data_IF_790007601639
#
_entry.id   IF_790007601639
#
_cell.length_a   1.000
_cell.length_b   1.000
_cell.length_c   1.000
_cell.angle_alpha   90.00
_cell.angle_beta   90.00
_cell.angle_gamma   90.00
#
_symmetry.space_group_name_H-M   'P 1'
#
loop_
_entity.id
_entity.type
_entity.pdbx_description
1 polymer ?
#
# COMPACT_ATOMS: atom_id res chain seq x y z
N UNK A 1 -33.37 -9.67 -13.19
CA UNK A 1 -32.70 -8.43 -13.57
C UNK A 1 -32.04 -8.17 -14.55
N UNK A 2 -32.47 -7.60 -15.56
CA UNK A 2 -32.07 -7.19 -17.21
C UNK A 2 -30.44 -6.72 -17.01
N UNK A 3 -29.72 -7.57 -17.69
CA UNK A 3 -28.20 -7.07 -18.67
C UNK A 3 -27.87 -5.84 -18.29
N UNK A 4 -29.24 -4.93 -18.96
CA UNK A 4 -28.85 -3.34 -18.78
C UNK A 4 -28.81 -2.77 -17.53
N UNK A 5 -30.15 -3.13 -16.83
CA UNK A 5 -30.36 -2.96 -15.63
C UNK A 5 -29.01 -3.16 -14.72
N UNK A 6 -28.25 -4.34 -14.81
CA UNK A 6 -27.14 -4.79 -13.90
C UNK A 6 -25.68 -3.75 -14.27
N UNK A 7 -25.58 -3.27 -15.28
CA UNK A 7 -24.83 -2.37 -15.79
C UNK A 7 -24.68 -1.05 -14.91
N UNK A 8 -26.62 -0.39 -15.20
CA UNK A 8 -26.67 0.75 -14.64
C UNK A 8 -26.38 0.83 -13.05
N UNK A 9 -26.95 -0.28 -12.48
CA UNK A 9 -26.74 -0.60 -11.34
C UNK A 9 -25.13 -0.23 -10.83
N UNK A 10 -24.51 -1.07 -11.51
CA UNK A 10 -23.17 -1.06 -11.17
C UNK A 10 -22.10 0.22 -11.80
N UNK A 11 -22.78 1.11 -12.55
CA UNK A 11 -22.56 2.56 -12.83
C UNK A 11 -22.31 3.54 -11.97
N UNK A 12 -23.30 3.31 -11.28
CA UNK A 12 -23.75 4.16 -9.75
C UNK A 12 -22.90 3.30 -8.31
N UNK A 13 -22.73 2.35 -8.54
CA UNK A 13 -21.57 1.86 -7.47
C UNK A 13 -20.17 2.08 -7.89
N UNK A 14 -19.81 2.37 -8.54
CA UNK A 14 -18.67 2.81 -9.01
C UNK A 14 -18.50 4.33 -8.98
N UNK A 15 -19.30 5.14 -9.04
CA UNK A 15 -19.49 6.56 -8.81
C UNK A 15 -19.85 7.08 -7.08
N UNK A 16 -20.29 6.34 -6.73
CA UNK A 16 -20.51 6.03 -4.66
C UNK A 16 -19.05 6.05 -4.21
N UNK A 17 -18.58 4.59 -5.23
CA UNK A 17 -17.19 4.74 -4.82
C UNK A 17 -16.24 5.43 -4.70
N UNK A 18 -15.92 6.35 -6.29
CA UNK A 18 -15.13 7.12 -6.32
C UNK A 18 -15.59 8.67 -5.43
N UNK A 19 -16.49 8.16 -4.87
CA UNK A 19 -16.54 9.35 -3.80
C UNK A 19 -15.69 8.96 -2.71
N UNK A 20 -16.25 7.95 -1.91
CA UNK A 20 -15.96 7.43 -0.89
C UNK A 20 -14.50 7.47 -0.72
N UNK A 21 -13.68 7.19 -1.91
CA UNK A 21 -12.36 6.83 -1.65
C UNK A 21 -11.51 8.39 -2.00
N UNK A 22 -12.68 9.69 -2.42
CA UNK A 22 -11.98 10.76 -2.33
C UNK A 22 -10.91 11.03 -4.08
N UNK A 23 -11.67 10.34 -4.99
CA UNK A 23 -11.50 10.35 -6.14
C UNK A 23 -11.99 11.01 -7.07
N UNK A 24 -13.34 11.64 -6.32
CA UNK A 24 -14.58 12.26 -7.29
C UNK A 24 -14.83 12.93 -6.00
N UNK A 25 -14.57 14.32 -5.73
CA UNK A 25 -15.25 15.14 -4.79
C UNK A 25 -16.89 14.98 -4.07
N UNK A 26 -17.60 15.22 -5.84
CA UNK A 26 -19.04 14.67 -5.44
C UNK A 26 -19.42 14.39 -6.88
N UNK A 27 -20.73 13.04 -7.15
CA UNK A 27 -20.96 12.47 -8.09
C UNK A 27 -21.34 13.61 -8.90
N UNK A 28 -21.60 14.75 -8.76
CA UNK A 28 -22.39 16.10 -9.54
C UNK A 28 -21.54 16.29 -10.48
N UNK A 29 -19.82 16.39 -10.00
CA UNK A 29 -19.07 17.23 -10.62
C UNK A 29 -19.06 15.69 -12.04
N UNK A 30 -19.14 14.63 -11.90
CA UNK A 30 -19.17 13.84 -13.04
C UNK A 30 -20.09 13.73 -13.89
N UNK A 31 -21.44 14.41 -13.25
CA UNK A 31 -23.00 14.70 -14.23
C UNK A 31 -22.00 16.03 -15.44
N UNK A 32 -22.02 16.98 -14.28
CA UNK A 32 -21.22 18.48 -14.89
C UNK A 32 -20.44 17.87 -16.25
N UNK A 33 -19.64 16.98 -16.08
CA UNK A 33 -18.03 16.78 -16.82
C UNK A 33 -18.67 16.14 -18.58
N UNK A 34 -19.66 15.35 -18.06
CA UNK A 34 -20.63 14.80 -19.42
C UNK A 34 -21.81 15.34 -19.76
N UNK A 35 -22.09 16.58 -19.07
CA UNK A 35 -23.08 17.58 -19.31
C UNK A 35 -24.60 16.62 -19.09
N UNK A 36 -24.95 16.01 -18.00
CA UNK A 36 -25.79 14.80 -18.09
C UNK A 36 -26.82 15.69 -17.55
N UNK A 37 -28.36 15.48 -17.62
CA UNK A 37 -29.44 16.06 -17.33
C UNK A 37 -29.70 15.46 -15.67
N UNK A 38 -29.80 16.12 -14.80
CA UNK A 38 -29.64 15.75 -13.12
C UNK A 38 -31.38 15.19 -13.27
N UNK A 39 -31.77 15.67 -13.74
CA UNK A 39 -33.14 14.58 -13.91
C UNK A 39 -33.49 13.49 -14.58
N UNK A 40 -32.82 13.18 -15.84
CA UNK A 40 -32.71 12.00 -16.56
C UNK A 40 -31.89 10.88 -15.40
N UNK A 41 -30.68 11.58 -14.58
CA UNK A 41 -30.18 10.48 -13.84
C UNK A 41 -30.76 9.82 -12.69
N UNK A 42 -31.43 11.15 -12.34
CA UNK A 42 -32.38 10.49 -11.10
C UNK A 42 -33.24 9.90 -11.32
N UNK A 43 -34.61 9.90 -12.60
CA UNK A 43 -35.08 8.83 -13.02
C UNK A 43 -34.51 7.58 -13.49
N UNK A 44 -33.48 7.49 -13.60
CA UNK A 44 -32.54 6.29 -14.12
C UNK A 44 -32.08 5.56 -12.78
N UNK A 45 -31.38 6.54 -11.89
CA UNK A 45 -31.12 6.01 -10.61
C UNK A 45 -32.55 5.33 -9.62
N UNK A 46 -33.97 5.68 -9.76
CA UNK A 46 -34.68 4.99 -9.53
C UNK A 46 -35.50 3.96 -10.10
N UNK A 47 -35.13 4.00 -11.60
CA UNK A 47 -35.66 2.71 -12.43
C UNK A 47 -34.58 2.27 -13.63
N UNK A 48 -33.69 1.63 -13.42
CA UNK A 48 -32.51 0.94 -13.89
C UNK A 48 -32.85 0.59 -15.11
N UNK A 49 -34.46 0.44 -15.90
CA UNK A 49 -34.76 -0.17 -17.05
C UNK A 49 -34.82 0.62 -18.25
N UNK A 50 -34.13 1.98 -17.57
CA UNK A 50 -34.53 3.14 -18.66
C UNK A 50 -33.54 3.53 -19.48
N UNK A 51 -33.29 3.21 -21.09
CA UNK A 51 -32.46 3.23 -21.92
C UNK A 51 -31.87 4.73 -22.15
N UNK A 52 -30.85 5.20 -20.43
CA UNK A 52 -30.35 6.31 -20.62
C UNK A 52 -28.79 6.33 -20.26
N UNK A 53 -28.58 5.31 -20.01
CA UNK A 53 -27.20 5.17 -19.89
C UNK A 53 -25.94 5.40 -21.32
N UNK A 54 -25.12 6.06 -21.34
CA UNK A 54 -23.87 6.13 -22.37
C UNK A 54 -23.25 5.34 -22.33
N UNK A 55 -22.47 4.68 -23.25
CA UNK A 55 -21.53 3.92 -23.07
C UNK A 55 -20.04 4.70 -23.17
N UNK A 56 -20.10 5.93 -23.69
CA UNK A 56 -19.09 6.93 -23.45
C UNK A 56 -18.86 7.46 -21.75
N UNK A 57 -19.99 7.53 -21.06
CA UNK A 57 -19.75 7.46 -19.51
C UNK A 57 -18.78 5.98 -19.02
N UNK A 58 -19.24 5.01 -19.28
CA UNK A 58 -18.59 3.82 -18.91
C UNK A 58 -17.10 3.63 -19.13
N UNK A 59 -16.99 4.50 -20.57
CA UNK A 59 -15.46 4.61 -21.06
C UNK A 59 -14.64 5.52 -20.18
N UNK A 60 -15.53 6.82 -19.59
CA UNK A 60 -14.79 7.57 -19.14
C UNK A 60 -14.35 7.08 -17.31
N UNK A 61 -15.10 5.94 -17.16
CA UNK A 61 -14.94 5.31 -15.45
C UNK A 61 -13.60 4.50 -15.84
N UNK A 62 -13.61 3.55 -16.70
CA UNK A 62 -12.81 3.33 -17.39
C UNK A 62 -10.89 4.04 -17.49
N UNK A 63 -10.92 4.85 -18.17
CA UNK A 63 -9.63 5.13 -18.57
C UNK A 63 -9.59 6.05 -17.42
N UNK A 64 -10.07 7.05 -16.95
CA UNK A 64 -10.04 7.95 -16.18
C UNK A 64 -9.84 7.41 -14.80
N UNK A 65 -10.95 6.88 -14.38
CA UNK A 65 -11.19 6.60 -12.72
C UNK A 65 -10.53 4.94 -12.75
N UNK A 66 -10.21 4.09 -13.96
CA UNK A 66 -9.51 2.66 -13.48
C UNK A 66 -10.73 1.76 -12.82
N UNK A 67 -12.14 2.17 -13.00
CA UNK A 67 -12.80 1.15 -13.29
C UNK A 67 -12.91 -0.01 -13.82
N UNK A 68 -12.59 -1.03 -13.09
CA UNK A 68 -12.81 -2.15 -13.76
C UNK A 68 -13.96 -2.01 -14.77
N UNK A 69 -13.43 -2.62 -16.30
CA UNK A 69 -14.45 -3.01 -17.25
C UNK A 69 -15.30 -3.96 -17.20
N UNK A 70 -14.14 -4.95 -16.69
CA UNK A 70 -14.92 -6.22 -16.42
C UNK A 70 -16.40 -6.35 -15.27
N UNK A 71 -16.28 -5.98 -14.35
CA UNK A 71 -17.03 -5.52 -12.66
C UNK A 71 -17.70 -4.74 -13.32
N UNK A 72 -17.68 -3.70 -14.23
CA UNK A 72 -18.69 -2.89 -14.77
C UNK A 72 -20.06 -3.65 -15.90
N UNK A 73 -19.23 -4.75 -16.96
CA UNK A 73 -20.35 -5.31 -17.53
C UNK A 73 -20.77 -7.40 -16.77
N UNK A 74 -19.84 -7.52 -16.37
CA UNK A 74 -20.24 -8.57 -15.52
C UNK A 74 -20.41 -8.20 -14.00
N UNK A 75 -20.29 -7.89 -13.04
CA UNK A 75 -20.46 -7.34 -11.98
C UNK A 75 -19.20 -8.94 -11.02
N UNK A 76 -18.30 -9.35 -12.11
CA UNK A 76 -17.28 -10.22 -11.75
C UNK A 76 -16.07 -9.13 -11.51
N UNK A 77 -15.02 -9.50 -9.69
CA UNK A 77 -13.91 -9.25 -10.04
C UNK A 77 -13.36 -7.74 -9.65
N UNK A 78 -12.64 -7.37 -9.23
CA UNK A 78 -12.24 -5.75 -8.25
C UNK A 78 -13.49 -4.87 -8.93
N UNK A 79 -13.69 -3.87 -8.36
CA UNK A 79 -13.95 -2.63 -8.90
C UNK A 79 -13.51 -1.67 -9.21
N UNK A 80 -12.25 -1.79 -9.17
CA UNK A 80 -11.08 -1.18 -9.39
C UNK A 80 -10.31 -1.84 -10.13
N UNK A 81 -9.46 -1.65 -11.67
CA UNK A 81 -7.72 -2.26 -11.56
C UNK A 81 -6.71 -1.80 -11.11
N UNK A 82 -6.14 -2.17 -9.90
CA UNK A 82 -4.98 -2.27 -9.89
C UNK A 82 -3.64 -2.52 -10.75
N UNK A 83 -3.03 -1.15 -10.86
CA UNK A 83 -1.76 -1.56 -11.39
C UNK A 83 -0.85 -2.27 -11.21
N UNK A 84 -0.91 -3.62 -12.01
CA UNK A 84 0.42 -4.32 -11.95
C UNK A 84 1.37 -3.93 -12.31
N UNK A 85 1.83 -3.64 -11.48
CA UNK A 85 3.59 -2.52 -11.45
C UNK A 85 3.17 -1.35 -11.83
N UNK A 86 3.05 -0.68 -10.77
CA UNK A 86 4.16 0.58 -10.93
C UNK A 86 5.33 0.36 -11.29
N UNK A 87 5.92 -0.16 -12.48
CA UNK A 87 7.42 0.67 -12.77
C UNK A 87 7.63 1.57 -11.55
N UNK A 88 8.44 1.48 -11.04
CA UNK A 88 9.18 2.52 -9.86
C UNK A 88 9.68 4.05 -11.01
N UNK A 89 8.92 4.61 -10.44
CA UNK A 89 9.19 6.07 -11.38
C UNK A 89 10.49 6.43 -10.76
N UNK A 90 11.32 7.46 -11.53
CA UNK A 90 12.74 7.82 -11.65
C UNK A 90 13.23 7.85 -10.07
N UNK A 91 12.12 8.89 -9.17
CA UNK A 91 12.12 9.43 -8.04
C UNK A 91 12.31 8.45 -6.85
N UNK A 92 11.81 7.18 -7.08
CA UNK A 92 12.34 5.37 -6.63
C UNK A 92 13.55 4.96 -6.46
N UNK A 93 13.76 4.94 -7.71
CA UNK A 93 15.07 4.55 -8.25
C UNK A 93 16.39 4.92 -6.67
N UNK A 94 16.52 6.15 -6.39
CA UNK A 94 17.21 6.65 -5.97
C UNK A 94 16.52 6.56 -4.21
N UNK A 95 15.41 5.98 -3.98
CA UNK A 95 15.29 5.87 -2.59
C UNK A 95 15.77 4.12 -2.22
N UNK A 96 15.72 3.52 -3.62
CA UNK A 96 16.11 1.70 -3.44
C UNK A 96 17.90 2.09 -3.57
N UNK A 97 18.13 3.04 -4.09
CA UNK A 97 19.76 3.18 -3.71
C UNK A 97 20.05 3.69 -2.13
N UNK A 98 19.86 4.26 -2.04
CA UNK A 98 19.46 5.18 -0.48
C UNK A 98 19.16 3.77 0.47
N UNK A 99 18.38 2.80 0.35
CA UNK A 99 17.81 2.04 1.17
C UNK A 99 19.21 0.79 1.12
N UNK A 100 19.48 0.57 -0.29
CA UNK A 100 20.72 -0.54 0.00
C UNK A 100 21.93 -0.24 0.76
N UNK A 101 22.08 1.24 0.55
CA UNK A 101 23.29 2.06 1.35
C UNK A 101 23.39 1.60 2.71
N UNK A 102 21.73 2.45 2.99
CA UNK A 102 21.82 2.42 4.32
C UNK A 102 21.57 0.11 5.20
N UNK A 103 21.43 -0.64 4.09
CA UNK A 103 21.37 -1.52 4.29
C UNK A 103 22.78 -2.36 4.84
N UNK A 104 23.36 -2.05 3.86
CA UNK A 104 25.02 -2.29 4.34
C UNK A 104 25.76 -1.20 4.87
N UNK A 105 25.31 -0.13 4.83
CA UNK A 105 26.19 1.05 6.60
C UNK A 105 25.39 0.31 7.80
N UNK A 106 24.12 -0.75 8.01
CA UNK A 106 23.81 -1.26 9.07
C UNK A 106 24.54 -2.44 9.63
N UNK A 107 24.52 -3.32 8.31
CA UNK A 107 25.51 -4.19 8.24
C UNK A 107 26.96 -4.36 9.29
N UNK A 108 27.76 -3.27 8.17
CA UNK A 108 28.69 -3.00 8.50
C UNK A 108 28.83 -2.35 10.51
N UNK A 109 27.79 -1.49 10.57
CA UNK A 109 27.99 -1.11 12.33
C UNK A 109 27.50 -2.91 13.34
N UNK A 110 26.80 -3.33 12.54
CA UNK A 110 26.71 -4.85 13.50
C UNK A 110 27.92 -5.72 13.45
N UNK A 111 28.74 -5.53 12.41
CA UNK A 111 29.91 -6.56 12.31
C UNK A 111 31.04 -5.66 13.89
N UNK A 112 30.76 -4.14 13.78
CA UNK A 112 31.85 -3.66 14.41
C UNK A 112 31.02 -3.49 15.64
N UNK A 113 29.65 -4.05 16.60
CA UNK A 113 29.24 -4.19 17.37
C UNK A 113 29.67 -5.87 18.22
N UNK A 114 29.44 -6.48 17.06
CA UNK A 114 30.13 -7.51 17.60
C UNK A 114 31.40 -7.67 17.38
N UNK A 115 32.51 -7.39 17.02
CA UNK A 115 33.90 -7.13 17.44
C UNK A 115 33.85 -6.55 18.98
N UNK A 116 33.02 -5.45 19.44
CA UNK A 116 33.17 -4.78 20.68
C UNK A 116 32.76 -5.76 21.61
N UNK A 117 31.62 -6.22 21.29
CA UNK A 117 31.45 -7.51 22.29
C UNK A 117 32.58 -8.47 22.69
N UNK A 118 32.86 -8.52 21.56
CA UNK A 118 34.08 -9.90 21.71
C UNK A 118 35.37 -9.42 22.74
N UNK A 119 35.94 -8.05 21.90
CA UNK A 119 36.20 -7.53 23.40
C UNK A 119 35.95 -7.33 24.51
N UNK A 120 34.92 -7.15 24.82
CA UNK A 120 34.48 -7.04 26.34
C UNK A 120 33.87 -8.59 26.93
N UNK A 121 34.46 -9.47 25.92
CA UNK A 121 34.24 -10.43 26.64
C UNK A 121 35.34 -11.00 27.17
N UNK A 122 36.97 -10.84 26.37
CA UNK A 122 37.73 -11.42 26.59
C UNK A 122 38.44 -10.41 27.98
N UNK A 123 37.82 -9.12 27.79
CA UNK A 123 38.40 -8.26 28.55
C UNK A 123 38.08 -9.31 30.20
N UNK A 124 36.64 -9.42 29.94
CA UNK A 124 35.60 -10.07 31.27
C UNK A 124 36.49 -11.40 31.72
N UNK A 125 36.81 -12.12 30.72
CA UNK A 125 37.26 -13.29 30.73
C UNK A 125 38.48 -12.90 31.83
N UNK A 126 39.42 -12.28 30.92
CA UNK A 126 40.99 -11.96 31.76
C UNK A 126 40.62 -11.44 33.20
N UNK A 127 39.79 -11.00 33.39
CA UNK A 127 39.68 -9.61 34.74
C UNK A 127 39.11 -11.20 35.67
N UNK A 128 38.50 -12.31 35.42
CA UNK A 128 37.89 -13.41 36.25
C UNK A 128 38.94 -14.11 36.63
N UNK A 129 40.11 -14.63 35.57
CA UNK A 129 41.32 -15.05 35.62
C UNK A 129 42.04 -14.81 36.10
N UNK A 130 42.26 -13.26 36.17
CA UNK A 130 42.98 -12.80 37.20
C UNK A 130 42.69 -12.54 38.92
N UNK A 131 41.68 -12.73 39.04
CA UNK A 131 40.71 -12.59 40.39
C UNK A 131 40.76 -14.17 41.13
N UNK A 132 41.02 -14.91 39.72
CA UNK A 132 40.95 -16.57 40.46
C UNK A 132 42.69 -16.88 40.47
N UNK A 133 43.50 -16.46 40.18
CA UNK A 133 44.49 -16.28 40.25
C UNK A 133 44.73 -15.66 41.35
N UNK A 134 44.70 -14.57 42.06
CA UNK A 134 44.83 -13.83 43.35
C UNK A 134 44.20 -14.92 44.65
N UNK A 135 42.91 -15.65 44.18
CA UNK A 135 42.25 -15.95 45.34
C UNK A 135 43.30 -17.20 45.72
N UNK A 136 43.73 -17.96 44.65
CA UNK A 136 44.78 -19.00 44.63
C UNK A 136 45.55 -18.90 45.85
N UNK A 137 46.47 -17.64 45.88
CA UNK A 137 47.66 -17.19 46.04
C UNK A 137 47.54 -16.41 47.44
N UNK A 138 46.62 -16.45 47.71
CA UNK A 138 45.86 -15.61 49.60
C UNK A 138 46.50 -16.41 50.01
N UNK A 139 47.48 -16.73 50.79
CA UNK A 139 48.23 -17.63 52.18
C UNK A 139 46.74 -18.07 52.74
N UNK A 140 46.50 -19.32 53.24
CA UNK A 140 45.57 -19.67 54.00
C UNK A 140 46.24 -19.02 55.56
N UNK A 141 45.66 -18.12 55.95
CA UNK A 141 45.31 -18.16 57.56
C UNK A 141 45.31 -19.60 57.90
N UNK A 142 45.95 -20.21 58.37
CA UNK A 142 45.13 -21.08 59.32
C UNK A 142 45.56 -20.42 60.60
N UNK A 143 44.96 -20.41 61.96
CA UNK A 143 45.22 -19.96 63.12
C UNK A 143 46.20 -21.58 63.52
#
# INVERSE_FOLDING_TARGET
>A
MNSHEAVVKRFFEILDELVRDKKLSYVNDFYKKHKINIGNITQLKKNHSRNMLKMAWLIDLVETYRASAHYLLTGEGPHFEYKKGREKSPKHIGMEKRIDELEAENQQLKEVINEFKLILSNFDRAASKKRKHALIQSPLQTD
#
